data_IF_505239059399
#
_entry.id   IF_505239059399
#
_cell.length_a   1.000
_cell.length_b   1.000
_cell.length_c   1.000
_cell.angle_alpha   90.00
_cell.angle_beta   90.00
_cell.angle_gamma   90.00
#
_symmetry.space_group_name_H-M   'P 1'
#
loop_
_entity.id
_entity.type
_entity.pdbx_description
1 polymer ?
#
# COMPACT_ATOMS: atom_id res chain seq x y z
N UNK A 1 -0.63 -15.97 -5.71
CA UNK A 1 -0.13 -17.25 -6.78
C UNK A 1 -1.01 -18.56 -6.50
N UNK A 2 -1.52 -18.69 -7.77
CA UNK A 2 -2.98 -19.98 -7.75
C UNK A 2 -1.69 -21.01 -7.57
N UNK A 3 -2.24 -22.34 -6.52
CA UNK A 3 -1.71 -23.21 -6.27
C UNK A 3 -2.22 -24.01 -7.52
N UNK A 4 -3.75 -24.58 -8.33
CA UNK A 4 -3.88 -25.65 -8.71
C UNK A 4 -3.30 -25.23 -10.33
N UNK A 5 -3.24 -23.76 -10.84
CA UNK A 5 -2.15 -23.41 -12.19
C UNK A 5 -0.94 -22.72 -12.12
N UNK A 6 -0.32 -22.64 -10.58
CA UNK A 6 0.67 -22.22 -10.54
C UNK A 6 1.20 -21.20 -11.11
N UNK A 7 -0.03 -20.30 -11.62
CA UNK A 7 0.20 -18.87 -11.85
C UNK A 7 0.22 -17.66 -10.50
N UNK A 8 1.30 -16.45 -11.10
CA UNK A 8 1.85 -15.63 -10.33
C UNK A 8 1.50 -14.45 -10.62
N UNK A 9 0.56 -13.54 -10.46
CA UNK A 9 0.47 -12.25 -10.60
C UNK A 9 0.96 -11.20 -9.53
N UNK A 10 1.77 -10.29 -9.80
CA UNK A 10 2.96 -9.54 -9.17
C UNK A 10 2.22 -8.24 -9.11
N UNK A 11 2.34 -7.29 -8.16
CA UNK A 11 2.40 -5.86 -8.79
C UNK A 11 3.38 -5.04 -8.09
N UNK A 12 4.09 -4.61 -8.65
CA UNK A 12 5.33 -3.35 -8.42
C UNK A 12 4.91 -1.86 -8.49
N UNK A 13 4.94 -1.78 -6.69
CA UNK A 13 4.84 -0.71 -6.47
C UNK A 13 5.78 0.79 -7.18
N UNK A 14 6.87 0.60 -7.57
CA UNK A 14 8.03 1.20 -8.14
C UNK A 14 9.08 1.52 -7.88
N UNK A 15 10.09 2.41 -8.23
CA UNK A 15 11.49 2.88 -7.70
C UNK A 15 11.51 3.34 -6.62
N UNK A 16 11.97 3.04 -5.19
CA UNK A 16 12.52 3.44 -3.93
C UNK A 16 10.86 3.09 -3.50
N UNK A 17 9.84 2.79 -3.73
CA UNK A 17 8.66 2.25 -2.96
C UNK A 17 8.80 0.83 -2.44
N UNK A 18 8.78 0.70 -1.23
CA UNK A 18 9.16 -0.58 -0.39
C UNK A 18 7.72 -0.94 0.52
N UNK A 19 7.53 -2.29 -0.17
CA UNK A 19 6.15 -2.80 1.15
C UNK A 19 6.30 -3.60 2.08
N UNK A 20 5.33 -3.37 2.85
CA UNK A 20 5.69 -3.86 4.71
C UNK A 20 5.05 -5.58 4.09
N UNK A 21 4.70 -6.23 5.15
CA UNK A 21 3.89 -7.39 5.12
C UNK A 21 2.73 -7.35 4.14
N UNK A 22 2.21 -8.32 3.65
CA UNK A 22 1.16 -7.95 2.73
C UNK A 22 -0.60 -8.85 3.74
N UNK A 23 -1.16 -7.82 4.34
CA UNK A 23 -3.09 -8.55 4.83
C UNK A 23 -3.79 -8.97 3.45
N UNK A 24 -4.57 -9.93 3.69
CA UNK A 24 -5.50 -10.18 2.64
C UNK A 24 -7.10 -10.43 3.66
N UNK A 25 -7.70 -9.38 3.56
CA UNK A 25 -9.07 -9.26 3.63
C UNK A 25 -10.37 -9.68 3.12
N UNK A 26 -11.11 -10.44 3.10
CA UNK A 26 -11.74 -11.60 2.24
C UNK A 26 -13.25 -10.38 2.12
N UNK A 27 -14.02 -10.78 1.35
CA UNK A 27 -14.97 -9.94 1.01
C UNK A 27 -16.14 -10.45 2.06
N UNK A 28 -17.09 -9.18 2.21
CA UNK A 28 -18.35 -9.54 3.01
C UNK A 28 -18.77 -10.20 3.13
N UNK A 29 -18.81 -11.48 3.66
CA UNK A 29 -19.88 -12.61 3.48
C UNK A 29 -19.12 -13.66 2.70
N UNK A 30 -17.80 -13.96 3.08
CA UNK A 30 -16.55 -14.67 2.44
C UNK A 30 -16.48 -15.99 3.34
N UNK A 31 -17.83 -16.46 3.69
CA UNK A 31 -17.87 -17.89 4.70
C UNK A 31 -19.21 -18.32 4.12
N UNK A 32 -19.84 -17.83 2.72
CA UNK A 32 -20.82 -18.91 2.37
C UNK A 32 -20.41 -19.18 1.14
N UNK A 33 -20.79 -20.58 0.78
CA UNK A 33 -20.02 -21.50 -0.47
C UNK A 33 -20.20 -20.78 -1.71
N UNK A 34 -21.11 -20.08 -1.73
CA UNK A 34 -21.02 -19.07 -3.45
C UNK A 34 -19.76 -18.10 -3.53
N UNK A 35 -18.79 -17.67 -2.43
CA UNK A 35 -18.18 -16.90 -2.97
C UNK A 35 -16.22 -17.88 -3.16
N UNK A 36 -15.74 -17.41 -4.01
CA UNK A 36 -14.31 -17.55 -4.32
C UNK A 36 -13.29 -17.50 -2.92
N UNK A 37 -12.38 -18.58 -2.73
CA UNK A 37 -11.14 -18.16 -1.60
C UNK A 37 -10.50 -17.00 -1.73
N UNK A 38 -9.96 -16.45 -3.19
CA UNK A 38 -9.49 -15.28 -3.94
C UNK A 38 -10.65 -14.08 -3.42
N UNK A 39 -11.80 -14.25 -3.14
CA UNK A 39 -12.63 -13.29 -3.39
C UNK A 39 -12.19 -12.30 -2.00
N UNK A 40 -11.76 -11.05 -1.85
CA UNK A 40 -11.08 -10.16 -1.21
C UNK A 40 -10.48 -8.84 -1.47
N UNK A 41 -9.74 -8.32 -0.76
CA UNK A 41 -8.50 -7.53 -0.94
C UNK A 41 -7.33 -7.60 -0.34
N UNK A 42 -5.69 -7.38 -1.07
CA UNK A 42 -4.82 -7.51 -0.02
C UNK A 42 -4.33 -6.06 -0.21
N UNK A 43 -4.29 -5.82 1.32
CA UNK A 43 -3.73 -4.52 1.37
C UNK A 43 -2.24 -4.64 2.20
N UNK A 44 -1.66 -3.60 1.76
CA UNK A 44 -0.09 -3.04 1.93
C UNK A 44 0.14 -1.78 2.52
N UNK A 45 1.11 -1.73 3.73
CA UNK A 45 1.73 -0.22 3.50
C UNK A 45 2.77 -0.44 2.76
N UNK A 46 2.81 0.55 1.88
CA UNK A 46 3.81 0.96 0.98
C UNK A 46 4.97 2.23 1.58
N UNK A 47 6.32 2.19 1.84
CA UNK A 47 6.73 3.36 2.01
C UNK A 47 7.94 3.86 0.87
N UNK A 48 7.55 4.81 0.44
CA UNK A 48 8.22 6.14 -0.78
C UNK A 48 9.23 6.19 -0.06
N UNK A 49 10.71 6.10 0.03
CA UNK A 49 11.83 6.69 0.96
C UNK A 49 11.99 8.32 -0.11
N UNK A 50 12.17 7.93 -1.23
CA UNK A 50 12.20 9.02 -2.17
C UNK A 50 11.54 10.18 -1.73
N UNK A 51 10.01 10.11 -1.36
CA UNK A 51 8.62 11.36 -0.63
C UNK A 51 9.17 11.51 0.41
N UNK A 52 9.72 10.22 1.50
CA UNK A 52 9.62 10.03 3.05
C UNK A 52 7.97 10.10 3.63
N UNK A 53 7.26 9.24 2.66
CA UNK A 53 5.53 8.91 2.70
C UNK A 53 5.95 7.88 3.17
N UNK A 54 4.49 7.07 3.71
CA UNK A 54 3.72 5.67 3.67
C UNK A 54 2.48 5.94 3.42
N UNK A 55 2.30 4.80 2.22
CA UNK A 55 0.68 4.95 1.93
C UNK A 55 0.34 3.32 2.41
N UNK A 56 -1.21 3.42 2.17
CA UNK A 56 -1.71 2.28 2.26
C UNK A 56 -2.60 1.84 1.39
N UNK A 57 -1.83 1.50 0.21
CA UNK A 57 -2.71 0.75 -0.96
C UNK A 57 -3.38 -0.81 -0.73
N UNK A 58 -4.71 -0.34 -1.04
CA UNK A 58 -5.92 -1.64 -1.46
C UNK A 58 -5.64 -1.85 -2.91
N UNK A 59 -5.52 -3.84 -2.84
CA UNK A 59 -5.20 -4.40 -4.17
C UNK A 59 -6.50 -5.32 -4.01
N UNK A 60 -7.38 -5.61 -5.38
CA UNK A 60 -7.95 -6.76 -5.52
C UNK A 60 -6.88 -8.27 -5.70
N UNK A 61 -7.73 -8.79 -5.05
CA UNK A 61 -7.03 -10.01 -4.57
C UNK A 61 -6.91 -11.18 -5.81
N UNK A 62 -8.05 -11.06 -6.68
CA UNK A 62 -7.99 -11.99 -7.65
C UNK A 62 -7.06 -11.48 -8.76
N UNK A 63 -6.86 -10.11 -9.33
CA UNK A 63 -6.35 -9.63 -10.33
C UNK A 63 -4.85 -8.36 -9.75
N UNK A 64 -4.52 -8.50 -8.57
CA UNK A 64 -3.84 -7.77 -7.94
C UNK A 64 -3.37 -6.45 -8.65
N UNK A 65 -4.36 -5.83 -8.92
CA UNK A 65 -4.84 -4.14 -9.30
C UNK A 65 -4.62 -3.49 -8.28
N UNK A 66 -4.51 -2.19 -8.86
CA UNK A 66 -5.08 -1.33 -7.16
C UNK A 66 -6.41 -0.71 -7.37
N UNK A 67 -6.89 -1.05 -6.03
CA UNK A 67 -8.71 -0.29 -6.23
C UNK A 67 -8.08 1.24 -5.58
N UNK A 68 -7.45 1.28 -4.33
CA UNK A 68 -7.27 2.84 -3.68
C UNK A 68 -6.04 2.57 -3.26
N UNK A 69 -5.48 3.82 -3.14
CA UNK A 69 -4.00 4.26 -2.31
C UNK A 69 -4.32 5.45 -1.35
N UNK A 70 -3.77 4.89 -0.10
CA UNK A 70 -4.14 6.46 1.05
C UNK A 70 -2.84 6.72 1.39
N UNK A 71 -2.59 7.62 1.26
CA UNK A 71 -1.67 8.63 2.58
C UNK A 71 -1.99 8.83 4.07
N UNK A 72 -0.65 7.80 4.31
CA UNK A 72 -0.59 7.66 5.74
C UNK A 72 -0.05 8.55 6.80
N UNK A 73 0.93 8.74 6.57
CA UNK A 73 2.13 9.84 6.63
C UNK A 73 3.32 10.22 6.01
N UNK A 74 3.99 11.75 6.13
CA UNK A 74 4.64 12.51 5.58
C UNK A 74 5.40 12.55 6.51
N UNK A 75 6.61 12.78 5.90
CA UNK A 75 7.95 13.61 6.73
C UNK A 75 7.53 15.33 6.60
N UNK A 76 7.69 15.93 7.49
CA UNK A 76 7.56 17.33 7.69
C UNK A 76 8.57 17.93 7.00
N UNK A 77 8.57 18.30 5.72
CA UNK A 77 10.11 18.96 5.39
C UNK A 77 10.50 20.50 6.80
N UNK A 78 11.48 20.11 6.83
CA UNK A 78 12.30 21.05 8.47
C UNK A 78 11.54 22.55 7.54
N UNK A 79 10.80 23.36 7.87
CA UNK A 79 11.03 24.71 7.63
C UNK A 79 11.58 25.14 8.50
N UNK A 80 12.81 25.99 7.39
CA UNK A 80 13.84 26.91 7.55
C UNK A 80 13.26 27.67 8.70
N UNK A 81 13.27 28.08 9.78
CA UNK A 81 12.90 29.19 10.62
C UNK A 81 13.59 30.31 9.88
N UNK A 82 13.93 30.78 9.01
CA UNK A 82 14.66 32.76 8.59
C UNK A 82 14.88 33.00 10.23
N UNK A 83 16.24 32.67 10.99
CA UNK A 83 16.43 33.89 12.57
C UNK A 83 17.25 34.96 11.31
N UNK A 84 15.90 36.14 11.00
CA UNK A 84 16.84 37.49 11.03
C UNK A 84 17.25 38.07 12.44
N UNK A 85 18.43 37.82 12.31
CA UNK A 85 19.21 38.64 13.85
C UNK A 85 18.91 39.71 13.85
N UNK A 86 18.06 40.40 14.75
CA UNK A 86 17.91 41.66 15.34
C UNK A 86 19.32 41.97 16.49
N UNK A 87 20.39 42.67 15.55
CA UNK A 87 21.30 43.41 15.94
C UNK A 87 20.79 44.65 15.80
N UNK A 88 20.22 45.55 16.61
CA UNK A 88 20.60 46.60 16.94
C UNK A 88 20.28 47.53 18.45
#
# INVERSE_FOLDING_TARGET
MDLDTGELAMHEFGAGMFGGEPTFVPAVGGASSDQEEDEGHVVVMVQDEAAGASELVVMDACSMEVAATQLVAQRAACREVDRKHHTS
#
